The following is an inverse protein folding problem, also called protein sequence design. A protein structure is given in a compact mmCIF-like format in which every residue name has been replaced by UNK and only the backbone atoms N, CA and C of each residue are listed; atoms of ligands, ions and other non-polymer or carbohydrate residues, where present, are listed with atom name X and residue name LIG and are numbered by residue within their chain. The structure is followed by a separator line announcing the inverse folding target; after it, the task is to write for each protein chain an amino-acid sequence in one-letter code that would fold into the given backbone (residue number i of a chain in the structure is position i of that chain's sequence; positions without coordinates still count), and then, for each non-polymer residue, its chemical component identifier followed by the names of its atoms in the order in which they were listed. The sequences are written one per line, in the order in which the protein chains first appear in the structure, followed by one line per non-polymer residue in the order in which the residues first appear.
data_IF_672311779776
#
_entry.id   IF_672311779776
#
_cell.length_a   1.000
_cell.length_b   1.000
_cell.length_c   1.000
_cell.angle_alpha   90.00
_cell.angle_beta   90.00
_cell.angle_gamma   90.00
#
_symmetry.space_group_name_H-M   'P 1'
#
loop_
_entity.id
_entity.type
_entity.pdbx_description
1 polymer ?
#
# COMPACT_ATOMS: atom_id res chain seq x y z
N UNK A 1 -17.36 7.09 14.55
CA UNK A 1 -16.76 7.72 13.33
C UNK A 1 -16.91 6.40 12.35
N UNK A 2 -16.52 6.78 11.18
CA UNK A 2 -16.42 5.54 10.80
C UNK A 2 -14.52 5.79 10.81
N UNK A 3 -14.23 4.12 10.38
CA UNK A 3 -12.84 3.78 10.47
C UNK A 3 -11.97 4.52 9.58
N UNK A 4 -10.49 4.48 9.64
CA UNK A 4 -9.50 5.15 8.45
C UNK A 4 -9.92 4.51 7.24
N UNK A 5 -9.85 5.33 6.03
CA UNK A 5 -9.48 4.69 4.94
C UNK A 5 -8.66 3.72 4.91
N UNK A 6 -8.76 2.64 4.51
CA UNK A 6 -8.05 1.74 4.21
C UNK A 6 -7.21 1.45 2.86
N UNK A 7 -6.21 1.33 2.35
CA UNK A 7 -5.84 1.23 0.96
C UNK A 7 -4.74 0.26 1.23
N UNK A 8 -4.91 -1.16 0.06
CA UNK A 8 -3.35 -1.56 -0.02
C UNK A 8 -2.47 -1.49 -1.36
N UNK A 9 -1.39 -1.28 -1.24
CA UNK A 9 -0.27 -0.88 -2.41
C UNK A 9 -0.03 -2.11 -3.08
N UNK A 10 -0.87 -2.65 -4.25
CA UNK A 10 -0.19 -4.13 -4.96
C UNK A 10 -0.31 -4.36 -6.30
N UNK A 11 0.54 -5.21 -6.91
CA UNK A 11 0.63 -5.83 -7.82
C UNK A 11 1.66 -7.34 -7.65
N UNK A 12 1.34 -8.01 -8.45
CA UNK A 12 1.68 -9.56 -8.57
C UNK A 12 3.20 -9.44 -9.51
N UNK A 13 3.74 -8.51 -9.62
CA UNK A 13 4.73 -7.88 -10.82
C UNK A 13 5.51 -7.58 -10.00
N UNK A 14 6.97 -8.00 -9.10
CA UNK A 14 8.00 -7.44 -8.78
C UNK A 14 8.87 -6.47 -9.52
N UNK A 15 9.24 -5.83 -8.73
CA UNK A 15 9.95 -3.87 -8.96
C UNK A 15 9.14 -3.58 -9.99
N UNK A 16 7.74 -3.04 -10.03
CA UNK A 16 6.89 -2.19 -10.49
C UNK A 16 6.77 -1.19 -9.63
N UNK A 17 7.79 -0.65 -8.55
CA UNK A 17 7.17 0.09 -7.92
C UNK A 17 6.19 0.30 -6.62
N UNK A 18 5.90 -0.46 -5.80
CA UNK A 18 4.72 -0.71 -4.85
C UNK A 18 5.13 0.15 -3.69
N UNK A 19 6.40 -0.11 -2.91
CA UNK A 19 6.68 0.59 -2.12
C UNK A 19 6.88 2.30 -1.59
N UNK A 20 7.77 2.51 -3.73
CA UNK A 20 7.94 3.91 -3.83
C UNK A 20 6.06 4.70 -3.66
N UNK A 21 5.54 3.62 -4.70
CA UNK A 21 4.27 4.67 -4.61
C UNK A 21 3.37 4.57 -2.99
N UNK A 22 3.29 3.29 -2.34
CA UNK A 22 3.19 3.74 -1.39
C UNK A 22 3.38 4.59 -0.34
N UNK A 23 4.80 5.01 0.11
CA UNK A 23 5.45 6.16 0.54
C UNK A 23 5.03 7.16 -0.28
N UNK A 24 4.97 7.73 -0.98
CA UNK A 24 4.92 9.13 -1.62
C UNK A 24 3.31 9.33 -1.60
N UNK A 25 2.56 7.79 -1.87
CA UNK A 25 1.17 8.65 -1.41
C UNK A 25 0.94 9.05 -0.36
N UNK A 26 1.23 8.41 0.86
CA UNK A 26 1.14 7.90 2.11
C UNK A 26 2.27 9.65 2.98
N UNK A 27 2.84 9.70 1.89
CA UNK A 27 3.55 11.34 1.98
C UNK A 27 2.71 12.51 1.74
N UNK A 28 1.92 12.10 0.42
CA UNK A 28 0.87 13.13 0.03
C UNK A 28 -0.49 13.45 0.75
N UNK A 29 -0.84 12.89 0.99
CA UNK A 29 -2.11 12.69 2.18
C UNK A 29 -1.02 13.23 3.34
N UNK A 30 -0.11 12.86 4.34
CA UNK A 30 0.73 13.76 5.32
C UNK A 30 0.35 15.23 4.83
N UNK A 31 1.39 15.64 3.84
CA UNK A 31 0.97 16.75 3.40
C UNK A 31 0.22 17.67 3.17
N UNK A 32 -1.53 16.95 2.86
CA UNK A 32 -2.87 17.33 2.91
C UNK A 32 -3.13 17.83 3.98
N UNK A 33 -2.46 17.38 5.12
CA UNK A 33 -2.81 17.36 6.55
C UNK A 33 -3.55 16.14 7.18
N UNK A 34 -3.16 15.37 6.70
CA UNK A 34 -3.91 13.66 7.59
C UNK A 34 -3.08 12.96 8.04
N UNK A 35 -3.30 12.11 8.86
CA UNK A 35 -3.17 11.65 9.86
C UNK A 35 -3.29 10.50 9.16
N UNK A 36 -1.83 9.77 8.79
CA UNK A 36 -1.46 8.66 7.97
C UNK A 36 -0.86 7.26 8.91
N UNK A 37 -1.20 6.36 9.22
CA UNK A 37 -0.41 4.70 9.45
C UNK A 37 0.35 4.04 8.10
N UNK A 38 1.00 3.70 8.18
CA UNK A 38 1.83 2.91 7.55
C UNK A 38 2.43 1.64 8.03
N UNK A 39 1.63 0.28 7.08
CA UNK A 39 2.29 -0.73 7.15
C UNK A 39 2.92 -1.51 6.12
N UNK A 40 4.15 -1.82 6.65
CA UNK A 40 4.96 -2.94 5.64
C UNK A 40 4.75 -4.07 5.70
N UNK A 41 4.12 -4.87 4.71
CA UNK A 41 3.65 -6.34 5.06
C UNK A 41 4.60 -7.05 4.63
N UNK A 42 5.87 -6.15 3.31
CA UNK A 42 6.80 -7.50 3.01
C UNK A 42 7.58 -7.84 3.69
N UNK A 43 7.97 -9.18 3.12
CA UNK A 43 9.16 -9.55 4.29
C UNK A 43 10.39 -9.00 4.03
N UNK A 44 10.46 -8.77 2.52
CA UNK A 44 11.71 -8.09 2.23
C UNK A 44 12.17 -6.63 3.16
N UNK A 45 11.34 -5.93 4.16
CA UNK A 45 11.56 -4.74 4.77
C UNK A 45 11.79 -3.50 4.05
N UNK A 46 11.20 -3.60 2.47
CA UNK A 46 11.94 -2.11 1.79
C UNK A 46 11.45 -0.93 2.10
N UNK A 47 10.14 -1.39 2.84
CA UNK A 47 9.55 -0.14 2.93
C UNK A 47 9.99 0.92 4.35
N UNK A 48 9.80 0.07 4.87
CA UNK A 48 10.69 -0.52 6.57
C UNK A 48 12.02 0.49 6.43
N UNK A 49 13.02 0.37 5.55
CA UNK A 49 14.28 0.89 5.23
C UNK A 49 14.33 2.17 4.39
N UNK A 50 13.00 1.82 3.67
CA UNK A 50 13.03 3.29 3.11
C UNK A 50 12.06 4.63 3.61
N UNK A 51 11.89 4.20 4.78
CA UNK A 51 11.10 4.81 5.65
C UNK A 51 12.38 5.29 7.01
N UNK A 52 13.47 4.58 6.65
CA UNK A 52 14.59 5.29 7.75
C UNK A 52 14.67 4.12 8.70
N UNK A 53 13.60 3.31 9.07
CA UNK A 53 13.36 2.48 9.86
C UNK A 53 14.07 1.05 10.10
N UNK A 54 15.69 1.16 9.58
CA UNK A 54 15.99 -0.30 9.21
C UNK A 54 16.19 -1.15 10.40
N UNK A 55 16.31 0.13 11.73
CA UNK A 55 16.67 -0.85 13.07
C UNK A 55 15.31 -1.69 13.27
N UNK A 56 14.25 -1.38 13.02
CA UNK A 56 12.82 -1.87 13.00
C UNK A 56 12.89 -3.17 12.84
N UNK A 57 14.00 -3.56 11.87
CA UNK A 57 13.39 -4.65 11.21
C UNK A 57 14.12 -6.32 11.81
N UNK A 58 15.05 -5.47 12.71
CA UNK A 58 15.93 -6.50 13.10
C UNK A 58 15.81 -7.02 14.87
N UNK A 59 14.55 -5.74 15.10
CA UNK A 59 13.82 -5.77 16.67
C UNK A 59 13.51 -7.17 17.16
N UNK A 60 13.56 -7.30 18.35
CA UNK A 60 13.06 -7.97 18.79
C UNK A 60 11.81 -8.31 19.40
N UNK A 61 10.59 -9.28 19.53
CA UNK A 61 9.63 -9.81 19.85
C UNK A 61 8.62 -8.47 20.82
N UNK A 62 7.48 -8.24 20.96
CA UNK A 62 6.36 -8.32 19.68
C UNK A 62 6.77 -7.55 18.17
N UNK A 63 6.76 -8.08 17.63
CA UNK A 63 6.99 -7.89 16.21
C UNK A 63 5.76 -7.96 15.02
N UNK A 64 5.67 -7.25 13.67
CA UNK A 64 4.37 -7.23 13.15
C UNK A 64 3.89 -9.16 12.86
N UNK A 65 4.66 -9.98 12.72
CA UNK A 65 4.28 -11.60 12.72
C UNK A 65 3.44 -11.80 13.73
N UNK A 66 4.08 -11.47 15.07
CA UNK A 66 3.31 -12.00 16.48
C UNK A 66 2.12 -11.18 16.79
N UNK A 67 1.86 -9.99 16.09
CA UNK A 67 0.29 -9.45 16.31
C UNK A 67 -0.51 -10.12 15.25
N UNK A 68 0.10 -10.07 14.31
CA UNK A 68 -0.91 -10.58 13.28
C UNK A 68 -1.18 -12.26 13.43
N UNK A 69 -0.19 -13.20 14.18
CA UNK A 69 -0.52 -14.26 14.51
C UNK A 69 -1.51 -14.79 15.66
N UNK A 70 -1.56 -13.84 16.99
CA UNK A 70 -2.32 -13.15 18.10
C UNK A 70 -2.85 -11.78 17.86
N UNK A 71 -3.86 -11.17 17.11
CA UNK A 71 -4.10 -9.98 17.21
C UNK A 71 -4.86 -9.36 18.63
N UNK A 72 -5.25 -10.32 19.52
CA UNK A 72 -6.03 -10.22 20.58
C UNK A 72 -4.89 -9.95 21.75
N UNK A 73 -4.00 -10.76 21.47
CA UNK A 73 -2.26 -10.59 22.57
C UNK A 73 -1.36 -8.92 22.68
N UNK A 74 -1.81 -9.11 21.21
CA UNK A 74 -0.40 -7.91 20.52
C UNK A 74 -1.33 -6.65 20.32
N UNK A 75 -1.58 -5.73 20.33
CA UNK A 75 -2.03 -4.81 20.01
C UNK A 75 -0.95 -3.93 19.52
N UNK A 76 -1.16 -3.25 18.06
CA UNK A 76 -1.25 -2.61 17.00
C UNK A 76 0.06 -1.59 17.65
N UNK A 77 -0.46 -0.92 18.69
CA UNK A 77 -0.10 0.32 18.95
C UNK A 77 1.58 -0.03 19.65
N UNK A 78 1.85 -1.10 19.94
CA UNK A 78 3.13 -1.65 20.93
C UNK A 78 4.33 -1.94 19.44
N UNK A 79 3.79 -2.02 18.06
CA UNK A 79 4.67 -2.02 17.37
C UNK A 79 4.75 -0.85 16.42
N UNK A 80 4.08 0.18 16.71
CA UNK A 80 4.49 1.42 15.80
C UNK A 80 5.15 2.24 16.16
N UNK A 81 5.87 2.40 15.05
CA UNK A 81 7.37 3.65 15.30
C UNK A 81 6.70 5.22 14.22
N UNK A 82 7.34 6.04 14.52
CA UNK A 82 7.11 7.12 14.88
C UNK A 82 8.16 7.36 13.52
N UNK A 83 7.46 8.38 12.76
CA UNK A 83 8.22 9.00 11.25
C UNK A 83 7.92 10.10 11.19
N UNK A 84 8.48 11.04 10.78
CA UNK A 84 8.59 12.70 10.64
C UNK A 84 6.77 13.10 9.52
N UNK A 85 6.42 12.10 8.85
CA UNK A 85 5.36 12.29 7.79
C UNK A 85 4.70 11.24 8.50
N UNK A 86 4.61 10.03 9.10
CA UNK A 86 3.51 9.18 9.07
C UNK A 86 4.08 8.27 10.56
N UNK A 87 3.14 7.96 10.97
CA UNK A 87 3.55 6.62 11.85
C UNK A 87 3.60 5.01 11.47
N UNK A 88 4.58 4.44 11.85
CA UNK A 88 4.92 3.44 10.82
C UNK A 88 4.97 1.71 11.79
N UNK A 89 4.58 0.98 11.30
CA UNK A 89 4.25 -0.41 11.62
C UNK A 89 5.29 -1.07 10.21
N UNK A 90 6.86 -1.29 11.02
CA UNK A 90 8.23 -1.78 10.05
C UNK A 90 7.39 -3.48 9.98
N UNK A 91 7.75 -3.68 9.09
CA UNK A 91 8.25 -5.39 8.53
C UNK A 91 9.19 -5.72 9.69
N UNK A 92 9.49 -6.93 9.75
CA UNK A 92 10.20 -7.70 10.65
C UNK A 92 11.23 -9.00 9.79
N UNK A 93 12.21 -9.09 10.28
CA UNK A 93 12.75 -10.15 9.49
C UNK A 93 12.14 -11.93 9.90
N UNK A 94 11.00 -11.88 10.88
CA UNK A 94 10.09 -12.93 11.40
C UNK A 94 8.95 -12.82 10.41
N UNK A 95 9.28 -12.06 9.68
CA UNK A 95 7.73 -12.29 8.34
C UNK A 95 8.06 -12.89 7.21
N UNK A 96 9.28 -13.30 7.66
CA UNK A 96 9.67 -14.88 6.46
C UNK A 96 8.84 -15.87 6.63
N UNK A 97 8.44 -16.00 7.92
CA UNK A 97 7.64 -17.22 8.00
C UNK A 97 6.15 -16.64 8.09
N UNK A 98 5.65 -15.25 7.65
CA UNK A 98 4.18 -15.48 8.08
C UNK A 98 3.45 -16.32 6.93
N UNK A 99 3.89 -16.90 5.83
CA UNK A 99 3.05 -17.85 5.23
C UNK A 99 2.82 -19.13 6.09
N UNK A 100 3.95 -19.87 6.81
CA UNK A 100 3.82 -20.73 7.02
C UNK A 100 2.75 -20.34 8.60
N UNK A 101 2.99 -19.95 9.61
CA UNK A 101 2.83 -18.92 10.71
C UNK A 101 1.10 -18.80 10.41
N UNK A 102 0.88 -18.10 9.77
CA UNK A 102 -0.61 -17.52 8.92
C UNK A 102 -1.57 -18.73 8.89
N UNK A 103 -0.36 -19.65 7.64
CA UNK A 103 -1.56 -20.54 7.63
C UNK A 103 -2.16 -21.99 8.87
N UNK A 104 -1.56 -21.62 9.52
CA UNK A 104 -1.89 -22.36 11.01
C UNK A 104 -2.85 -21.58 11.77
N UNK A 105 -3.75 -20.82 11.41
CA UNK A 105 -4.20 -19.55 12.04
C UNK A 105 -6.11 -19.98 11.72
N UNK A 106 -7.17 -19.99 12.21
CA UNK A 106 -8.25 -19.43 12.15
C UNK A 106 -8.19 -18.42 11.17
N UNK A 107 -9.24 -17.79 9.94
CA UNK A 107 -9.07 -16.71 9.76
C UNK A 107 -8.03 -16.39 9.20
N UNK A 108 -7.18 -17.20 8.49
CA UNK A 108 -5.95 -16.70 8.32
C UNK A 108 -5.58 -15.32 7.29
N UNK A 109 -6.23 -15.04 6.42
CA UNK A 109 -6.59 -13.93 5.88
C UNK A 109 -7.06 -12.67 6.15
N UNK A 110 -7.71 -13.01 7.60
CA UNK A 110 -8.16 -11.73 8.11
C UNK A 110 -7.32 -11.14 9.05
N UNK A 111 -6.56 -11.18 9.38
CA UNK A 111 -5.68 -11.17 10.89
C UNK A 111 -5.32 -9.65 10.57
N UNK A 112 -4.63 -9.09 9.50
CA UNK A 112 -4.76 -7.57 9.63
C UNK A 112 -5.87 -6.80 9.84
N UNK A 113 -7.22 -7.58 9.29
CA UNK A 113 -8.13 -6.59 9.13
C UNK A 113 -8.73 -6.48 10.57
N UNK A 114 -8.78 -7.83 11.72
CA UNK A 114 -8.42 -7.70 13.15
C UNK A 114 -7.92 -7.29 13.92
N UNK A 115 -6.70 -5.84 13.25
CA UNK A 115 -6.03 -5.71 14.06
C UNK A 115 -5.90 -4.67 14.18
N UNK A 116 -5.89 -3.71 13.01
CA UNK A 116 -7.01 -2.70 12.56
C UNK A 116 -8.26 -2.23 12.58
N UNK A 117 -8.93 -3.15 12.82
CA UNK A 117 -10.41 -3.20 14.08
C UNK A 117 -10.16 -2.41 15.18
N UNK A 118 -9.22 -2.83 16.16
CA UNK A 118 -8.37 -2.25 17.02
C UNK A 118 -8.01 -1.25 17.16
N UNK A 119 -7.29 -0.50 16.09
CA UNK A 119 -6.69 0.77 16.47
C UNK A 119 -7.46 1.31 17.49
N UNK A 120 -6.50 2.20 18.18
CA UNK A 120 -7.18 3.11 19.09
C UNK A 120 -7.12 4.73 18.98
N UNK A 121 -5.98 4.66 17.96
CA UNK A 121 -5.57 5.83 17.62
C UNK A 121 -6.29 6.44 15.98
N UNK A 122 -6.50 7.44 16.07
CA UNK A 122 -7.52 8.16 15.12
C UNK A 122 -7.17 8.73 13.99
N UNK A 123 -6.10 7.64 13.07
CA UNK A 123 -5.56 7.84 11.41
C UNK A 123 -7.04 7.97 10.59
N UNK A 124 -6.52 8.93 9.85
CA UNK A 124 -7.50 9.15 8.72
C UNK A 124 -7.15 7.92 7.29
N UNK A 125 -6.22 7.74 7.55
CA UNK A 125 -5.95 6.86 6.19
C UNK A 125 -4.72 5.74 6.70
N UNK A 126 -4.78 4.89 6.25
CA UNK A 126 -4.22 3.47 6.73
C UNK A 126 -3.52 2.66 4.83
N UNK A 127 -2.28 3.00 4.62
CA UNK A 127 -1.57 2.70 3.70
C UNK A 127 -0.66 1.56 4.09
N UNK A 128 -1.02 -0.18 3.42
CA UNK A 128 -0.55 -1.04 2.99
C UNK A 128 0.22 -1.23 2.14
N UNK A 129 1.71 -1.13 2.42
CA UNK A 129 2.55 -1.80 1.17
C UNK A 129 2.64 -3.62 1.63
N UNK A 130 2.95 -4.14 -0.01
CA UNK A 130 2.33 -5.57 -0.30
C UNK A 130 3.76 -6.42 -0.70
N UNK A 131 4.13 -7.84 -0.21
CA UNK A 131 4.70 -7.90 -1.18
C UNK A 131 4.63 -8.36 -2.42
N UNK A 132 5.43 -8.70 -3.76
CA UNK A 132 4.96 -8.82 -4.77
C UNK A 132 4.75 -10.37 -4.95
N UNK A 133 4.45 -11.39 -4.71
CA UNK A 133 3.67 -12.21 -4.58
C UNK A 133 2.07 -12.86 -3.79
N UNK A 134 1.14 -13.36 -4.47
CA UNK A 134 -0.18 -13.37 -4.17
C UNK A 134 -0.18 -14.63 -3.37
N UNK A 135 -0.88 -14.48 -2.15
CA UNK A 135 -0.74 -15.30 -1.38
C UNK A 135 -1.00 -14.81 0.39
N UNK A 136 -1.08 -15.62 1.44
CA UNK A 136 -1.82 -15.24 2.77
C UNK A 136 -1.87 -13.71 3.12
N UNK A 137 -0.39 -13.25 3.10
CA UNK A 137 -0.04 -11.68 3.16
C UNK A 137 -0.87 -10.68 2.29
N UNK A 138 -1.08 -11.33 0.90
CA UNK A 138 -1.86 -10.25 0.30
C UNK A 138 -3.23 -10.53 0.90
N UNK A 139 -3.45 -11.71 0.80
CA UNK A 139 -4.93 -11.65 1.60
C UNK A 139 -5.14 -10.79 2.64
N UNK A 140 -4.39 -10.93 3.57
CA UNK A 140 -4.39 -10.29 4.69
C UNK A 140 -4.32 -8.69 4.32
N UNK A 141 -3.71 -8.01 3.74
CA UNK A 141 -4.38 -6.42 2.82
C UNK A 141 -5.44 -6.52 2.05
N UNK A 142 -5.53 -7.25 1.09
CA UNK A 142 -6.57 -7.10 0.43
C UNK A 142 -8.05 -7.36 1.27
N UNK A 143 -8.42 -8.22 2.52
CA UNK A 143 -9.23 -8.50 2.61
C UNK A 143 -9.48 -7.24 3.84
N UNK A 144 -8.28 -7.00 4.20
CA UNK A 144 -8.55 -5.71 5.52
C UNK A 144 -8.51 -4.10 5.03
N UNK A 145 -8.06 -4.05 3.62
CA UNK A 145 -7.64 -2.78 2.89
C UNK A 145 -9.29 -2.75 2.14
N UNK A 146 -10.02 -3.31 1.45
CA UNK A 146 -10.86 -3.54 0.44
C UNK A 146 -10.81 -2.34 -0.56
N UNK A 147 -9.77 -1.54 -0.60
CA UNK A 147 -9.37 -0.54 -1.67
C UNK A 147 -8.23 -0.49 -2.20
N UNK A 148 -7.82 -0.69 -3.29
CA UNK A 148 -6.97 -1.71 -4.35
C UNK A 148 -6.17 -0.03 -4.95
N UNK A 149 -4.52 -0.08 -4.77
CA UNK A 149 -3.76 0.66 -5.50
C UNK A 149 -3.37 0.17 -6.62
N UNK A 150 -3.14 0.15 -7.72
CA UNK A 150 -2.10 -0.92 -8.67
C UNK A 150 -1.23 -0.18 -9.13
N UNK A 151 -0.04 -0.44 -8.81
CA UNK A 151 1.19 0.16 -9.72
C UNK A 151 1.17 -0.82 -10.63
N UNK A 152 2.04 -0.14 -12.01
CA UNK A 152 2.11 -1.60 -13.06
C UNK A 152 3.09 0.14 -13.86
N UNK A 153 4.04 -0.94 -14.84
CA UNK A 153 4.53 -0.75 -15.67
C UNK A 153 4.17 -0.40 -17.16
N UNK A 154 4.25 0.14 -17.97
CA UNK A 154 3.98 0.62 -19.35
C UNK A 154 4.98 -0.49 -20.48
N UNK A 155 4.35 -1.76 -19.66
CA UNK A 155 4.99 -2.77 -20.47
C UNK A 155 4.35 -3.71 -20.83
N UNK A 156 4.21 -4.97 -21.80
CA UNK A 156 3.53 -5.68 -22.41
C UNK A 156 3.06 -6.64 -21.50
N UNK A 157 4.00 -6.87 -20.40
CA UNK A 157 3.91 -7.98 -19.65
C UNK A 157 3.13 -7.84 -17.86
N UNK A 158 2.94 -6.42 -18.25
CA UNK A 158 1.89 -5.63 -16.96
C UNK A 158 0.37 -6.32 -17.51
N UNK A 159 0.40 -6.75 -19.05
CA UNK A 159 -1.58 -7.03 -19.16
C UNK A 159 -1.44 -8.38 -18.72
N UNK A 160 -0.69 -9.16 -18.54
CA UNK A 160 -0.42 -10.56 -18.21
C UNK A 160 -0.82 -10.44 -16.50
N UNK A 161 0.22 -9.78 -15.87
CA UNK A 161 0.48 -9.14 -14.39
C UNK A 161 -1.44 -8.83 -13.50
N UNK A 162 -1.99 -7.93 -14.31
CA UNK A 162 -3.57 -7.11 -14.28
C UNK A 162 -4.53 -8.31 -14.26
N UNK A 163 -4.42 -9.30 -15.39
CA UNK A 163 -5.23 -10.26 -15.63
C UNK A 163 -5.39 -11.35 -14.26
N UNK A 164 -3.94 -12.01 -14.13
CA UNK A 164 -4.08 -12.57 -12.74
C UNK A 164 -4.21 -11.85 -11.51
N UNK A 165 -3.94 -10.83 -11.45
CA UNK A 165 -3.87 -10.07 -10.30
C UNK A 165 -5.80 -9.80 -10.11
N UNK A 166 -6.26 -9.88 -10.88
CA UNK A 166 -8.42 -9.44 -11.28
C UNK A 166 -8.53 -11.18 -11.00
N UNK A 167 -8.19 -12.11 -11.64
CA UNK A 167 -8.66 -13.75 -11.45
C UNK A 167 -8.47 -13.75 -9.68
N UNK A 168 -7.31 -13.45 -9.01
CA UNK A 168 -7.33 -13.45 -8.03
C UNK A 168 -7.96 -12.70 -6.88
N UNK A 169 -8.22 -11.53 -7.10
CA UNK A 169 -8.94 -10.72 -6.61
C UNK A 169 -10.36 -11.38 -6.08
N UNK A 170 -11.39 -11.59 -7.53
CA UNK A 170 -12.27 -11.77 -7.69
C UNK A 170 -12.82 -13.45 -7.20
N UNK A 171 -11.63 -13.86 -6.84
CA UNK A 171 -11.73 -15.57 -5.81
C UNK A 171 -11.92 -15.28 -4.66
N UNK A 172 -11.51 -13.77 -4.26
CA UNK A 172 -10.84 -13.98 -2.66
C UNK A 172 -11.92 -13.44 -2.25
N UNK A 173 -12.73 -12.27 -3.16
CA UNK A 173 -14.49 -11.37 -3.06
C UNK A 173 -15.34 -12.84 -2.55
N UNK A 174 -15.19 -13.49 -3.48
CA UNK A 174 -16.28 -14.64 -3.29
C UNK A 174 -15.57 -15.58 -2.45
N UNK A 175 -14.54 -15.41 -1.53
CA UNK A 175 -14.08 -16.87 -0.25
C UNK A 175 -14.42 -16.32 0.90
N UNK A 176 -14.31 -14.82 0.62
CA UNK A 176 -14.43 -14.25 1.76
C UNK A 176 -15.75 -13.22 2.02
N UNK A 177 -16.52 -12.58 0.98
CA UNK A 177 -17.86 -11.93 1.21
C UNK A 177 -17.18 -10.49 1.42
N UNK A 178 -15.96 -10.24 0.46
CA UNK A 178 -15.78 -8.76 0.64
C UNK A 178 -15.49 -8.06 -0.58
N UNK A 179 -15.53 -6.71 -0.90
CA UNK A 179 -15.80 -6.25 -2.01
C UNK A 179 -14.65 -5.51 -2.45
N UNK A 180 -13.60 -5.48 -3.33
CA UNK A 180 -12.08 -4.79 -3.74
C UNK A 180 -12.13 -3.84 -4.60
N UNK A 181 -12.57 -2.78 -4.43
CA UNK A 181 -12.30 -1.63 -5.21
C UNK A 181 -10.94 -1.33 -5.46
N UNK A 182 -10.45 -1.17 -6.79
CA UNK A 182 -9.91 -0.23 -7.64
C UNK A 182 -9.81 0.90 -7.28
N UNK A 183 -9.15 1.57 -6.72
CA UNK A 183 -9.51 2.74 -6.38
C UNK A 183 -8.35 4.05 -7.17
N UNK A 184 -7.03 3.34 -7.40
CA UNK A 184 -6.36 4.11 -8.86
C UNK A 184 -5.91 2.91 -9.25
N UNK A 185 -5.19 3.25 -10.41
CA UNK A 185 -3.88 3.28 -11.12
C UNK A 185 -2.67 3.70 -11.36
N UNK A 186 -1.60 3.41 -10.33
CA UNK A 186 -0.54 4.15 -11.07
C UNK A 186 0.72 3.62 -12.24
N UNK A 187 0.41 3.88 -13.73
CA UNK A 187 1.12 4.07 -14.36
C UNK A 187 2.56 4.50 -14.61
N UNK A 188 3.77 3.37 -14.28
CA UNK A 188 4.99 4.19 -13.31
C UNK A 188 6.10 3.95 -14.43
N UNK A 189 7.38 4.51 -14.33
CA UNK A 189 7.98 4.28 -15.23
C UNK A 189 7.90 4.76 -16.62
N UNK A 190 7.34 6.21 -16.58
CA UNK A 190 6.94 6.23 -17.98
C UNK A 190 7.60 7.29 -18.57
N UNK A 191 8.19 7.05 -19.37
CA UNK A 191 9.63 7.57 -20.26
C UNK A 191 8.98 8.20 -21.59
N UNK A 192 7.46 8.30 -21.59
CA UNK A 192 6.46 8.82 -23.23
C UNK A 192 7.23 8.36 -24.24
N UNK A 193 7.29 7.26 -24.25
CA UNK A 193 7.13 5.96 -25.99
C UNK A 193 5.92 5.68 -26.19
N UNK A 194 5.88 5.70 -28.36
CA UNK A 194 5.11 5.27 -28.26
C UNK A 194 4.23 3.74 -27.65
N UNK A 195 5.18 2.43 -27.17
CA UNK A 195 4.69 1.33 -25.63
C UNK A 195 3.49 2.10 -24.71
N UNK A 196 4.40 3.23 -24.52
CA UNK A 196 3.76 4.01 -22.85
C UNK A 196 1.87 4.46 -23.58
N UNK A 197 1.87 5.46 -24.72
CA UNK A 197 0.83 5.40 -25.16
C UNK A 197 -0.04 3.65 -25.62
N UNK A 198 0.51 3.36 -26.17
CA UNK A 198 -0.17 2.11 -26.24
C UNK A 198 -1.01 1.06 -24.69
N UNK A 199 -0.22 1.19 -23.64
CA UNK A 199 -0.08 0.58 -22.60
C UNK A 199 -1.15 1.56 -22.00
N UNK A 200 -1.40 2.92 -22.03
CA UNK A 200 -2.34 3.56 -21.40
C UNK A 200 -3.88 3.47 -21.79
N UNK A 201 -3.50 3.67 -22.68
CA UNK A 201 -4.87 3.23 -23.73
C UNK A 201 -5.27 2.01 -23.61
N UNK A 202 -4.55 0.62 -23.36
CA UNK A 202 -4.79 -0.33 -22.72
C UNK A 202 -5.72 -0.52 -21.67
N UNK A 203 -5.16 0.36 -20.42
CA UNK A 203 -5.15 0.42 -18.67
C UNK A 203 -6.39 1.19 -19.07
N UNK A 204 -6.86 2.64 -19.93
CA UNK A 204 -8.21 2.68 -20.20
C UNK A 204 -9.24 2.04 -20.27
N UNK A 205 -9.22 1.25 -21.52
CA UNK A 205 -10.20 0.35 -21.65
C UNK A 205 -10.31 -1.11 -20.82
N UNK A 206 -9.53 -1.34 -20.18
CA UNK A 206 -9.44 -2.21 -19.02
C UNK A 206 -10.53 -1.99 -18.08
N UNK A 207 -9.66 -0.52 -17.28
CA UNK A 207 -10.42 0.01 -16.21
C UNK A 207 -11.09 1.04 -16.65
N UNK A 208 -12.14 1.23 -17.40
CA UNK A 208 -12.89 2.78 -17.43
C UNK A 208 -13.01 3.79 -16.30
N UNK A 209 -13.36 3.31 -15.16
CA UNK A 209 -13.97 3.61 -13.57
C UNK A 209 -12.78 3.81 -13.21
N UNK A 210 -11.66 4.18 -13.32
CA UNK A 210 -10.15 3.68 -12.39
C UNK A 210 -9.32 5.12 -12.90
N UNK A 211 -9.39 5.98 -11.64
CA UNK A 211 -8.47 7.08 -12.04
C UNK A 211 -6.90 6.10 -12.40
N UNK A 212 -5.93 7.09 -13.75
CA UNK A 212 -4.80 6.41 -13.33
C UNK A 212 -4.02 7.57 -13.60
N UNK A 213 -2.96 7.62 -12.70
CA UNK A 213 -2.14 8.58 -12.87
C UNK A 213 -0.85 8.48 -13.31
N UNK A 214 0.13 8.98 -13.69
CA UNK A 214 1.39 9.02 -14.83
C UNK A 214 2.63 9.62 -13.54
N UNK A 215 3.30 8.36 -13.29
CA UNK A 215 4.59 8.47 -12.29
C UNK A 215 5.98 7.73 -13.74
N UNK A 216 6.49 9.44 -13.47
CA UNK A 216 8.47 9.61 -14.55
C UNK A 216 8.73 8.59 -14.03
N UNK A 217 10.00 7.91 -14.34
CA UNK A 217 11.13 8.36 -13.39
C UNK A 217 12.05 9.26 -13.38
N UNK A 218 12.36 9.38 -11.64
CA UNK A 218 13.20 10.38 -11.22
C UNK A 218 13.97 9.72 -10.49
N UNK A 219 14.89 10.28 -10.86
CA UNK A 219 16.38 10.39 -9.52
C UNK A 219 16.06 10.96 -8.24
N UNK A 220 15.03 11.84 -7.42
CA UNK A 220 14.00 12.24 -6.95
C UNK A 220 14.21 11.45 -5.80
N UNK A 221 12.90 10.69 -6.45
CA UNK A 221 12.31 9.44 -6.28
C UNK A 221 12.90 8.23 -5.27
N UNK A 222 14.63 8.28 -6.22
CA UNK A 222 15.55 7.20 -5.42
C UNK A 222 15.82 7.89 -4.30
N UNK A 223 16.70 8.79 -4.10
CA UNK A 223 17.16 9.78 -2.99
C UNK A 223 15.97 9.95 -1.97
N UNK A 224 15.21 10.32 -2.27
CA UNK A 224 13.93 10.56 -1.01
C UNK A 224 14.01 9.08 -0.07
N UNK A 225 13.41 8.29 -0.72
CA UNK A 225 13.79 6.63 -0.19
C UNK A 225 15.13 6.23 0.51
N UNK A 226 16.25 6.76 -0.33
CA UNK A 226 17.57 6.46 0.00
C UNK A 226 17.49 7.13 1.28
N UNK A 227 17.29 8.75 1.55
CA UNK A 227 17.14 9.19 2.70
C UNK A 227 16.10 9.10 3.79
N UNK A 228 15.03 8.00 3.61
CA UNK A 228 14.62 7.54 4.36
C UNK A 228 13.04 8.11 4.70
N UNK A 229 12.75 8.70 3.13
CA UNK A 229 11.59 10.19 3.59
C UNK A 229 10.67 10.16 1.89
N UNK A 230 9.65 10.71 1.95
CA UNK A 230 8.56 10.39 0.78
C UNK A 230 9.41 12.14 0.07
N UNK A 231 8.91 11.68 -1.14
CA UNK A 231 9.65 13.00 -2.02
C UNK A 231 8.58 14.59 -1.52
N UNK A 232 7.66 14.33 -0.72
CA UNK A 232 7.55 15.75 0.59
C UNK A 232 8.25 16.46 1.06
N UNK A 233 9.26 15.49 2.02
CA UNK A 233 10.30 15.97 2.97
C UNK A 233 11.40 16.52 2.48
N UNK A 234 11.62 16.07 1.21
CA UNK A 234 12.63 16.97 0.54
C UNK A 234 12.12 18.44 -0.53
N UNK A 235 13.20 19.28 -0.20
CA UNK A 235 13.57 20.79 -0.48
C UNK A 235 13.49 20.88 -2.27
N UNK A 236 13.78 19.70 -2.74
CA UNK A 236 13.84 19.85 -4.28
C UNK A 236 12.29 19.78 -5.01
N UNK A 237 12.09 20.60 -5.90
CA UNK A 237 11.08 21.13 -6.97
C UNK A 237 10.23 19.71 -7.81
N UNK A 238 9.71 18.69 -7.64
CA UNK A 238 9.66 17.41 -8.41
C UNK A 238 8.47 17.46 -8.90
N UNK A 239 8.62 17.28 -10.18
CA UNK A 239 6.78 17.52 -11.08
C UNK A 239 6.09 16.26 -10.56
N UNK A 240 6.51 14.82 -9.91
CA UNK A 240 6.30 13.96 -9.46
C UNK A 240 5.27 14.62 -8.23
N UNK A 241 5.78 15.76 -7.64
CA UNK A 241 4.63 15.79 -6.39
C UNK A 241 3.32 16.05 -6.97
N UNK A 242 3.64 16.57 -7.71
CA UNK A 242 1.80 17.38 -8.11
C UNK A 242 0.99 15.57 -8.41
N UNK A 243 1.52 14.48 -9.54
CA UNK A 243 0.79 13.68 -9.73
C UNK A 243 0.49 12.90 -7.94
N UNK A 244 1.37 12.55 -7.29
CA UNK A 244 0.91 12.40 -5.84
C UNK A 244 -0.13 13.45 -5.33
N UNK A 245 -0.03 14.43 -5.57
CA UNK A 245 -1.40 15.42 -4.30
C UNK A 245 -2.37 14.95 -4.75
N UNK A 246 -2.50 15.27 -6.37
CA UNK A 246 -3.65 14.90 -7.14
C UNK A 246 -4.51 13.57 -6.89
N UNK A 247 -3.70 12.63 -6.64
CA UNK A 247 -3.92 11.60 -6.30
C UNK A 247 -4.43 11.42 -4.76
N UNK A 248 -3.89 11.97 -4.26
CA UNK A 248 -4.61 11.93 -2.81
C UNK A 248 -4.81 13.02 -2.63
N UNK A 249 -5.56 14.13 -3.18
CA UNK A 249 -6.48 14.89 -3.19
C UNK A 249 -8.14 14.11 -3.55
N UNK A 250 -8.19 13.09 -4.62
CA UNK A 250 -8.84 12.84 -5.48
C UNK A 250 -9.71 11.74 -4.42
N UNK A 251 -8.47 10.67 -3.73
CA UNK A 251 -8.99 9.91 -2.82
C UNK A 251 -9.77 10.64 -1.31
N UNK A 252 -9.19 11.59 -0.89
CA UNK A 252 -9.20 12.12 -0.08
C UNK A 252 -10.87 13.15 -0.11
N UNK A 253 -11.55 13.56 -1.62
CA UNK A 253 -12.61 13.69 -1.78
C UNK A 253 -13.68 12.48 -1.68
N UNK A 254 -13.31 11.36 -2.52
CA UNK A 254 -13.59 10.10 -1.82
C UNK A 254 -14.58 9.36 -0.81
N UNK A 255 -12.94 9.33 0.03
CA UNK A 255 -13.39 8.69 1.23
C UNK A 255 -13.85 9.95 2.28
N UNK A 256 -13.22 11.11 1.89
CA UNK A 256 -14.31 12.39 3.00
C UNK A 256 -15.85 12.31 2.56
N UNK A 257 -16.56 12.15 1.81
CA UNK A 257 -17.83 11.89 0.93
C UNK A 257 -18.45 10.93 1.43
N UNK A 258 -17.98 9.99 1.73
CA UNK A 258 -18.36 9.07 2.18
C UNK A 258 -19.42 8.51 4.10
N UNK A 259 -18.24 9.98 4.66
CA UNK A 259 -18.62 10.47 5.96
C UNK A 259 -20.34 10.92 6.14
N UNK A 260 -21.34 11.06 5.15
CA UNK A 260 -22.42 12.00 5.50
C UNK A 260 -23.39 10.98 4.86
N UNK A 261 -23.70 9.61 5.79
CA UNK A 261 -25.33 9.12 6.01
C UNK A 261 -26.40 10.35 6.35
N UNK A 262 -27.23 10.86 6.05
CA UNK A 262 -27.89 11.88 6.30
C UNK A 262 -29.29 11.46 7.77
#
# INVERSE_FOLDING_TARGET
MAGPARLCVTNQKGGVGKTTVAINLAGALNELGRDVLFVDLDPQGNATEGLGLLEAYDDEPPTLLDALVDPTAIPLEEIVYSHAEMDVVASNIDMNAAASSLAQQPESETRLDSLLDRLERDYEYVIVDCPPHLGVITDNALCATENLVIPALTEPTSKRSLELLFDYVGSLEMDHDVEIDPVALVANRIETTRQDDEMLAWFEDALPDVPIYRVRKRVALQRAFADGQSLFAIEEDVDMRDVFVAMAEELDEQFSTQEVPA
#
